data_IF_171355760956
#
_entry.id   IF_171355760956
#
_cell.length_a   1.000
_cell.length_b   1.000
_cell.length_c   1.000
_cell.angle_alpha   90.00
_cell.angle_beta   90.00
_cell.angle_gamma   90.00
#
_symmetry.space_group_name_H-M   'P 1'
#
loop_
_entity.id
_entity.type
_entity.pdbx_description
1 polymer ?
#
# COMPACT_ATOMS: atom_id res chain seq x y z
N UNK A 1 31.77 28.76 5.17
CA UNK A 1 30.79 27.73 4.45
C UNK A 1 30.48 26.44 5.24
N UNK A 2 28.98 26.40 5.41
CA UNK A 2 28.05 25.42 6.36
C UNK A 2 28.67 24.21 6.20
N UNK A 3 28.72 23.27 6.91
CA UNK A 3 29.42 21.57 6.70
C UNK A 3 27.71 21.00 6.34
N UNK A 4 28.20 20.02 4.82
CA UNK A 4 27.09 20.45 3.74
C UNK A 4 26.58 19.07 4.93
N UNK A 5 27.19 18.18 5.64
CA UNK A 5 27.47 16.97 5.96
C UNK A 5 26.29 17.52 7.25
N UNK A 6 26.28 17.86 8.02
CA UNK A 6 24.99 18.64 9.23
C UNK A 6 23.63 18.84 8.42
N UNK A 7 23.43 18.98 7.26
CA UNK A 7 22.33 19.42 6.31
C UNK A 7 22.21 18.14 6.45
N UNK A 8 22.30 17.13 5.67
CA UNK A 8 22.27 15.66 5.50
C UNK A 8 21.71 14.90 6.44
N UNK A 9 22.54 15.31 7.32
CA UNK A 9 22.08 14.16 9.07
C UNK A 9 20.57 14.89 9.17
N UNK A 10 20.11 15.70 8.86
CA UNK A 10 18.37 16.05 9.56
C UNK A 10 17.34 15.72 8.31
N UNK A 11 17.28 15.12 7.19
CA UNK A 11 16.84 14.09 6.69
C UNK A 11 16.89 12.88 6.78
N UNK A 12 15.86 11.87 7.08
CA UNK A 12 15.46 10.65 6.86
C UNK A 12 16.00 9.99 5.50
N UNK A 13 16.33 8.81 5.73
CA UNK A 13 17.00 8.00 3.99
C UNK A 13 16.23 8.02 3.05
N UNK A 14 14.06 8.39 3.55
CA UNK A 14 13.38 8.32 2.77
C UNK A 14 13.46 9.20 2.02
N UNK A 15 13.87 10.54 2.60
CA UNK A 15 13.69 11.95 1.96
C UNK A 15 15.20 12.17 0.81
N UNK A 16 15.87 11.38 1.80
CA UNK A 16 17.53 11.61 0.53
C UNK A 16 17.44 10.69 -0.35
N UNK A 17 16.59 9.63 -0.44
CA UNK A 17 16.27 8.74 -1.78
C UNK A 17 15.50 9.38 -3.09
N UNK A 18 14.25 10.61 -2.30
CA UNK A 18 13.41 11.15 -3.04
C UNK A 18 14.08 12.18 -3.80
N UNK A 19 15.08 12.84 -2.65
CA UNK A 19 16.04 14.47 -3.68
C UNK A 19 17.19 13.93 -4.37
N UNK A 20 17.44 12.55 -3.76
CA UNK A 20 18.51 12.04 -4.88
C UNK A 20 17.87 11.43 -6.45
N UNK A 21 16.66 11.15 -6.00
CA UNK A 21 15.81 10.63 -7.56
C UNK A 21 15.75 11.89 -8.36
N UNK A 22 14.85 13.21 -8.21
CA UNK A 22 14.36 14.45 -8.21
C UNK A 22 15.72 15.19 -8.79
N UNK A 23 17.29 14.96 -8.11
CA UNK A 23 18.29 15.65 -8.73
C UNK A 23 18.91 14.79 -10.03
N UNK A 24 18.70 13.41 -10.25
CA UNK A 24 19.27 12.34 -10.98
C UNK A 24 17.95 12.39 -12.15
N UNK A 25 16.92 13.57 -12.28
CA UNK A 25 16.28 13.20 -13.69
C UNK A 25 15.18 12.02 -13.19
N UNK A 26 15.25 11.26 -12.12
CA UNK A 26 14.67 9.65 -12.09
C UNK A 26 12.57 10.42 -11.45
N UNK A 27 11.97 9.79 -11.47
CA UNK A 27 10.54 10.10 -10.95
C UNK A 27 10.66 9.98 -9.51
N UNK A 28 9.86 10.56 -8.80
CA UNK A 28 9.47 9.79 -7.24
C UNK A 28 9.09 8.07 -7.18
N UNK A 29 10.15 7.59 -6.89
CA UNK A 29 9.35 5.72 -6.30
C UNK A 29 8.44 5.91 -5.37
N UNK A 30 7.12 5.10 -5.81
CA UNK A 30 6.23 4.83 -5.17
C UNK A 30 6.60 3.69 -4.19
N UNK A 31 6.55 3.07 -3.36
CA UNK A 31 6.59 1.87 -2.39
C UNK A 31 5.39 1.13 -2.10
N UNK A 32 4.98 0.16 -2.75
CA UNK A 32 4.06 -0.20 -2.70
C UNK A 32 3.79 -1.96 -1.57
N UNK A 33 3.06 -1.51 -0.93
CA UNK A 33 3.26 -3.11 -0.08
C UNK A 33 1.62 -4.01 -0.65
N UNK A 34 1.90 -4.96 -0.75
CA UNK A 34 0.75 -5.97 -1.62
C UNK A 34 0.65 -7.36 -0.11
N UNK A 35 -0.84 -7.53 0.55
CA UNK A 35 -1.04 -8.85 1.67
C UNK A 35 -2.49 -9.22 1.19
N UNK A 36 -2.04 -9.99 0.22
CA UNK A 36 -2.73 -10.84 -0.41
C UNK A 36 -2.97 -12.75 -0.08
N UNK A 37 -4.25 -13.08 0.18
CA UNK A 37 -3.93 -14.42 0.53
C UNK A 37 -4.04 -15.52 -0.58
N UNK A 38 -4.28 -14.70 -1.62
CA UNK A 38 -3.77 -15.79 -3.11
C UNK A 38 -2.56 -14.98 -3.25
N UNK A 39 -1.40 -15.74 -3.77
CA UNK A 39 -0.22 -14.93 -4.34
C UNK A 39 0.15 -14.96 -5.56
N UNK A 40 -1.37 -15.83 -6.65
CA UNK A 40 -0.87 -15.42 -8.10
C UNK A 40 -2.32 -13.94 -8.19
N UNK A 41 -2.55 -13.60 -7.53
CA UNK A 41 -3.52 -12.28 -7.15
C UNK A 41 -2.13 -11.36 -6.60
N UNK A 42 -1.54 -11.75 -6.13
CA UNK A 42 -0.68 -10.67 -5.39
C UNK A 42 0.35 -10.32 -6.57
N UNK A 43 0.58 -11.72 -7.34
CA UNK A 43 1.66 -11.57 -8.25
C UNK A 43 0.90 -10.53 -9.50
N UNK A 44 -0.17 -10.78 -9.60
CA UNK A 44 -0.90 -9.78 -10.79
C UNK A 44 -1.18 -8.25 -11.03
N UNK A 45 -1.39 -7.98 -9.19
CA UNK A 45 -1.31 -6.32 -8.76
C UNK A 45 0.14 -6.13 -8.79
N UNK A 46 0.93 -6.60 -8.67
CA UNK A 46 2.28 -6.38 -8.59
C UNK A 46 2.97 -6.00 -10.14
N UNK A 47 2.82 -6.89 -10.98
CA UNK A 47 3.05 -7.03 -12.64
C UNK A 47 2.54 -6.09 -12.75
N UNK A 48 0.68 -5.81 -12.71
CA UNK A 48 -0.22 -4.66 -13.09
C UNK A 48 0.80 -3.13 -13.50
N UNK A 49 0.94 -2.86 -11.44
CA UNK A 49 1.21 -1.98 -11.18
C UNK A 49 2.92 -1.71 -11.79
N UNK A 50 4.09 -2.43 -11.85
CA UNK A 50 4.91 -2.30 -12.44
C UNK A 50 4.84 -1.81 -14.07
N UNK A 51 3.79 -2.55 -15.07
CA UNK A 51 3.93 -2.47 -16.27
C UNK A 51 3.01 -0.82 -16.41
N UNK A 52 2.05 -0.51 -15.53
CA UNK A 52 1.80 0.88 -15.46
C UNK A 52 2.97 1.94 -15.28
N UNK A 53 3.55 2.01 -14.47
CA UNK A 53 4.53 2.90 -14.38
C UNK A 53 5.54 2.50 -13.21
N UNK A 54 6.88 2.56 -13.96
CA UNK A 54 7.88 2.01 -13.61
C UNK A 54 8.75 2.40 -12.00
N UNK A 55 8.27 3.57 -11.80
CA UNK A 55 8.28 4.36 -10.36
C UNK A 55 7.71 3.50 -9.69
N UNK A 56 6.71 2.52 -9.75
CA UNK A 56 6.05 1.84 -8.74
C UNK A 56 7.32 0.57 -8.15
N UNK A 57 7.57 0.38 -6.77
CA UNK A 57 8.05 -0.54 -6.19
C UNK A 57 6.98 -1.69 -5.47
N UNK A 58 6.80 -2.52 -5.55
CA UNK A 58 6.27 -3.44 -5.20
C UNK A 58 6.42 -4.32 -4.17
N UNK A 59 6.50 -4.84 -3.44
CA UNK A 59 6.95 -5.41 -2.15
C UNK A 59 5.55 -6.44 -2.02
N UNK A 60 5.90 -7.75 -1.87
CA UNK A 60 4.43 -8.83 -1.65
C UNK A 60 4.69 -9.61 -0.40
N UNK A 61 3.90 -8.93 0.92
CA UNK A 61 3.64 -9.48 2.30
C UNK A 61 3.41 -11.01 2.07
N UNK A 62 3.97 -12.03 2.63
CA UNK A 62 4.18 -13.46 2.59
C UNK A 62 2.90 -13.67 3.86
N UNK A 63 2.91 -13.19 4.67
CA UNK A 63 2.11 -13.51 6.10
C UNK A 63 1.14 -11.87 6.75
N UNK A 64 -0.09 -12.36 7.06
CA UNK A 64 -0.39 -10.88 7.81
C UNK A 64 0.51 -10.13 8.98
N UNK A 65 0.84 -11.74 9.63
CA UNK A 65 1.71 -10.55 10.65
C UNK A 65 3.17 -10.06 10.78
N UNK A 66 3.78 -10.06 9.27
CA UNK A 66 4.75 -9.49 9.03
C UNK A 66 4.65 -8.45 8.13
N UNK A 67 3.41 -7.88 7.58
CA UNK A 67 2.94 -6.62 6.63
C UNK A 67 3.01 -4.95 7.68
N UNK A 68 3.16 -5.25 9.19
CA UNK A 68 3.51 -3.72 9.66
C UNK A 68 4.84 -3.43 9.27
N UNK A 69 5.35 -4.46 9.75
CA UNK A 69 7.29 -4.24 10.05
C UNK A 69 8.08 -4.19 8.69
N UNK A 70 6.71 -4.81 7.50
CA UNK A 70 7.41 -4.58 6.25
C UNK A 70 7.30 -3.33 5.86
N UNK A 71 6.28 -2.71 5.77
CA UNK A 71 5.75 -0.82 5.78
C UNK A 71 6.67 -0.32 6.25
N UNK A 72 7.28 -0.69 7.68
CA UNK A 72 7.99 0.40 8.40
C UNK A 72 9.64 -0.04 7.53
N UNK A 73 10.01 -0.79 7.64
CA UNK A 73 11.14 -1.45 6.40
C UNK A 73 11.72 -0.66 5.25
N UNK A 74 10.73 -0.59 5.01
CA UNK A 74 10.33 0.46 2.91
C UNK A 74 9.94 1.46 3.40
N UNK A 75 9.78 1.76 4.08
CA UNK A 75 8.77 3.45 4.42
C UNK A 75 7.64 3.26 3.10
N UNK A 76 6.61 2.68 3.39
CA UNK A 76 5.41 1.89 2.61
C UNK A 76 4.63 3.63 2.15
N UNK A 77 4.46 3.79 0.76
CA UNK A 77 2.98 4.82 0.63
C UNK A 77 2.03 4.09 -0.04
N UNK A 78 2.05 2.80 0.16
CA UNK A 78 0.69 2.40 -0.28
C UNK A 78 0.63 1.40 0.31
N UNK A 79 -0.44 0.57 1.32
CA UNK A 79 -0.54 -0.89 1.69
C UNK A 79 -1.83 -1.43 1.37
N UNK A 80 -1.67 -2.32 0.04
CA UNK A 80 -2.58 -2.79 -0.14
C UNK A 80 -3.31 -4.06 0.63
N UNK A 81 -4.37 -4.56 0.94
CA UNK A 81 -4.85 -5.76 1.44
C UNK A 81 -6.51 -6.09 1.26
N UNK A 82 -6.30 -7.46 1.29
CA UNK A 82 -7.15 -8.55 0.68
C UNK A 82 -7.89 -8.52 2.20
N UNK A 83 -9.64 -8.51 2.12
CA UNK A 83 -10.20 -8.55 3.28
C UNK A 83 -11.61 -10.13 2.46
N UNK A 84 -10.87 -10.72 3.77
CA UNK A 84 -11.68 -11.70 3.80
C UNK A 84 -12.74 -12.38 4.85
N UNK A 85 -13.82 -13.32 4.89
CA UNK A 85 -14.34 -13.66 5.85
C UNK A 85 -13.35 -14.35 7.00
N UNK A 86 -12.37 -14.84 6.55
CA UNK A 86 -11.83 -15.95 6.93
C UNK A 86 -10.40 -14.96 8.19
N UNK A 87 -9.99 -15.58 9.43
CA UNK A 87 -8.94 -15.17 9.92
C UNK A 87 -7.22 -15.85 8.99
N UNK A 88 -6.17 -15.31 8.80
CA UNK A 88 -6.00 -13.81 9.80
C UNK A 88 -6.95 -12.26 8.55
N UNK A 89 -6.92 -12.72 7.82
CA UNK A 89 -7.58 -11.61 6.72
C UNK A 89 -9.03 -10.98 7.20
N UNK A 90 -9.85 -11.26 8.31
CA UNK A 90 -10.59 -10.68 8.48
C UNK A 90 -10.69 -9.12 8.75
N UNK A 91 -11.48 -8.16 8.16
CA UNK A 91 -11.77 -6.59 8.30
C UNK A 91 -11.10 -6.44 9.42
N UNK A 92 -11.80 -6.73 10.85
CA UNK A 92 -11.04 -6.40 12.30
C UNK A 92 -9.79 -6.38 12.26
N UNK A 93 -9.09 -7.59 11.73
CA UNK A 93 -7.22 -8.03 11.68
C UNK A 93 -6.73 -6.80 11.02
N UNK A 94 -6.80 -6.02 9.57
CA UNK A 94 -6.93 -5.56 8.78
C UNK A 94 -6.73 -4.17 9.25
N UNK A 95 -7.93 -3.90 10.08
CA UNK A 95 -8.10 -2.12 10.81
C UNK A 95 -7.04 -2.33 11.80
N UNK A 96 -6.82 -3.23 12.30
CA UNK A 96 -5.41 -3.51 13.73
C UNK A 96 -4.06 -3.01 13.07
N UNK A 97 -3.53 -3.38 11.59
CA UNK A 97 -3.07 -3.53 10.72
C UNK A 97 -2.65 -2.12 10.20
N UNK A 98 -3.92 -1.04 9.61
CA UNK A 98 -4.05 -0.03 9.57
C UNK A 98 -3.84 0.58 10.64
N UNK A 99 -4.29 0.56 11.49
CA UNK A 99 -3.79 1.45 13.41
C UNK A 99 -2.08 1.30 13.82
N UNK A 100 -1.79 0.44 13.26
CA UNK A 100 -0.57 0.46 13.25
C UNK A 100 0.63 1.05 12.32
N UNK A 101 -0.10 0.78 11.52
CA UNK A 101 0.67 1.61 10.37
C UNK A 101 0.86 2.94 9.82
N UNK A 102 -0.78 3.46 10.07
CA UNK A 102 -0.93 5.14 10.21
C UNK A 102 -0.32 5.80 11.57
N UNK A 103 -0.05 5.30 12.89
CA UNK A 103 0.40 5.14 13.73
C UNK A 103 2.37 5.72 13.55
N UNK A 104 2.82 5.23 12.88
CA UNK A 104 4.29 5.41 12.13
C UNK A 104 4.63 6.22 10.77
N UNK A 105 3.23 5.97 10.34
CA UNK A 105 3.58 6.22 8.84
C UNK A 105 1.96 6.81 8.23
N UNK A 106 1.77 8.09 8.72
CA UNK A 106 0.20 8.64 8.44
C UNK A 106 -0.23 9.13 7.11
N UNK A 107 1.09 9.31 6.70
CA UNK A 107 1.01 9.53 4.84
C UNK A 107 0.59 8.30 3.85
N UNK A 108 0.67 6.96 4.87
CA UNK A 108 0.52 5.70 3.78
C UNK A 108 -1.01 5.50 3.92
N UNK A 109 -1.29 5.35 2.23
CA UNK A 109 -2.34 5.06 1.92
C UNK A 109 -2.97 3.81 1.93
N UNK A 110 -3.90 3.53 2.17
CA UNK A 110 -5.01 2.23 2.85
C UNK A 110 -5.46 1.78 2.16
N UNK A 111 -5.55 0.84 1.26
CA UNK A 111 -6.37 0.18 0.07
C UNK A 111 -6.97 -0.83 0.48
N UNK A 112 -8.41 -1.43 0.15
CA UNK A 112 -8.53 -2.83 0.87
C UNK A 112 -9.19 -3.71 -0.38
N UNK A 113 -9.14 -5.02 -0.61
CA UNK A 113 -9.78 -5.20 -1.70
C UNK A 113 -10.72 -6.65 -1.41
N UNK A 114 -11.41 -6.82 -1.90
CA UNK A 114 -12.94 -7.68 -1.39
C UNK A 114 -13.54 -8.17 -2.77
N UNK A 115 -13.98 -9.26 -2.86
CA UNK A 115 -14.85 -9.74 -3.69
C UNK A 115 -16.02 -9.82 -3.07
N UNK A 116 -16.55 -8.79 -3.94
CA UNK A 116 -17.75 -8.35 -4.14
C UNK A 116 -18.99 -9.39 -4.34
N UNK A 117 -18.55 -10.51 -5.44
CA UNK A 117 -19.51 -11.69 -5.84
C UNK A 117 -19.49 -12.67 -4.56
N UNK A 118 -18.80 -12.64 -3.69
CA UNK A 118 -18.62 -14.27 -2.63
C UNK A 118 -18.62 -13.70 -1.56
N UNK A 119 -18.45 -12.25 -1.00
CA UNK A 119 -18.57 -11.47 0.45
C UNK A 119 -19.39 -10.43 0.33
N UNK A 120 -20.90 -10.43 -0.32
CA UNK A 120 -21.82 -8.74 -0.62
C UNK A 120 -21.50 -8.34 0.64
N UNK A 121 -21.84 -8.84 2.05
CA UNK A 121 -21.83 -8.42 3.35
C UNK A 121 -20.38 -7.80 3.61
N UNK A 122 -19.64 -8.49 3.61
CA UNK A 122 -17.99 -8.00 3.94
C UNK A 122 -18.02 -6.66 2.89
N UNK A 123 -18.82 -6.99 1.57
CA UNK A 123 -17.84 -5.38 0.76
C UNK A 123 -18.75 -4.38 1.04
N UNK A 124 -20.10 -4.39 1.65
CA UNK A 124 -20.52 -3.31 2.33
C UNK A 124 -19.85 -2.85 3.67
N UNK A 125 -18.75 -3.71 4.68
CA UNK A 125 -18.41 -3.06 5.52
C UNK A 125 -17.09 -2.17 4.82
N UNK A 126 -16.29 -2.95 4.12
CA UNK A 126 -15.67 -2.31 3.53
C UNK A 126 -15.72 -0.74 2.42
N UNK A 127 -16.92 -0.65 2.12
CA UNK A 127 -17.37 0.91 2.02
C UNK A 127 -17.58 1.48 2.73
N UNK A 128 -18.35 0.62 3.95
CA UNK A 128 -18.68 1.69 5.46
C UNK A 128 -17.22 2.20 5.76
N UNK A 129 -16.11 1.06 5.67
CA UNK A 129 -15.09 1.82 5.90
C UNK A 129 -14.18 3.32 5.49
N UNK A 130 -14.00 3.09 4.08
CA UNK A 130 -13.89 4.22 3.36
C UNK A 130 -14.88 5.59 3.60
N UNK A 131 -15.91 5.56 3.88
CA UNK A 131 -17.21 6.30 3.58
C UNK A 131 -16.42 6.93 5.31
N UNK A 132 -16.30 5.82 6.27
CA UNK A 132 -15.55 6.92 7.76
C UNK A 132 -14.70 7.31 7.72
N UNK A 133 -13.81 7.32 6.41
CA UNK A 133 -12.53 7.82 6.11
C UNK A 133 -11.45 6.87 7.09
N UNK A 134 -11.82 5.13 7.78
CA UNK A 134 -10.58 4.60 8.33
C UNK A 134 -9.67 3.86 6.94
N UNK A 135 -10.15 3.83 5.97
CA UNK A 135 -9.20 3.74 4.56
C UNK A 135 -9.38 4.85 3.43
N UNK A 136 -8.44 4.84 2.80
CA UNK A 136 -8.19 5.72 1.51
C UNK A 136 -8.97 5.34 0.44
N UNK A 137 -9.33 4.07 -0.08
CA UNK A 137 -9.57 3.85 -0.88
C UNK A 137 -9.99 1.90 -0.74
N UNK A 138 -11.07 1.67 -1.70
CA UNK A 138 -11.14 0.21 -1.62
C UNK A 138 -11.13 -0.14 -3.26
N UNK A 139 -10.95 -1.96 -4.03
CA UNK A 139 -11.35 -2.13 -4.84
C UNK A 139 -11.99 -3.50 -4.95
N UNK A 140 -12.61 -3.51 -6.28
CA UNK A 140 -13.41 -5.32 -5.84
C UNK A 140 -12.33 -6.28 -6.96
N UNK A 141 -12.19 -6.86 -6.41
CA UNK A 141 -11.67 -8.32 -6.91
C UNK A 141 -11.77 -8.83 -8.04
N UNK A 142 -13.02 -8.14 -8.72
CA UNK A 142 -13.52 -8.40 -10.23
C UNK A 142 -12.69 -6.98 -11.50
N UNK A 143 -12.24 -6.16 -10.63
CA UNK A 143 -11.85 -5.01 -11.51
C UNK A 143 -10.44 -5.28 -12.58
N UNK A 144 -10.29 -5.14 -13.50
CA UNK A 144 -9.63 -4.89 -14.08
C UNK A 144 -7.94 -4.40 -13.74
N UNK A 145 -6.59 -5.04 -14.46
CA UNK A 145 -5.36 -4.67 -13.50
C UNK A 145 -5.18 -2.88 -14.04
N UNK A 146 -6.01 -2.74 -15.06
CA UNK A 146 -5.65 -0.99 -15.74
C UNK A 146 -6.09 -0.71 -14.77
N UNK A 147 -7.26 -0.19 -14.34
CA UNK A 147 -8.52 0.69 -13.61
C UNK A 147 -7.44 0.22 -12.22
N UNK A 148 -7.13 -0.96 -11.54
CA UNK A 148 -6.88 -1.26 -10.32
C UNK A 148 -5.44 -0.12 -10.41
N UNK A 149 -4.74 -0.60 -11.21
CA UNK A 149 -3.03 0.17 -11.29
C UNK A 149 -3.62 1.92 -11.57
N UNK A 150 -4.71 2.08 -12.05
CA UNK A 150 -5.00 4.08 -12.15
C UNK A 150 -5.67 4.60 -11.00
N UNK A 151 -6.40 3.74 -9.60
CA UNK A 151 -6.79 4.09 -8.76
C UNK A 151 -5.45 3.96 -7.63
N UNK A 152 -4.85 3.04 -7.89
CA UNK A 152 -3.35 3.24 -7.07
C UNK A 152 -2.66 4.59 -7.30
N UNK A 153 -2.26 5.01 -8.51
CA UNK A 153 -1.44 6.19 -9.04
C UNK A 153 -2.22 7.34 -8.64
N UNK A 154 -3.57 7.66 -8.20
CA UNK A 154 -4.37 8.57 -8.25
C UNK A 154 -4.07 8.51 -6.73
N UNK A 155 -3.49 7.98 -6.00
CA UNK A 155 -3.65 8.15 -4.22
C UNK A 155 -3.17 9.21 -4.25
#
# INVERSE_FOLDING_TARGET
MGDVRQGIALYNKSTIEILYRIILGGGIMRRVVVDMQNALFADAISSALKNFDSDFSVYQSEAPEQTTEMCFDIQANVLIMEVTAYTPWKLEKRMKIRDEVKAQLPNCKIVLVVDENTEKKLADKVRQAKKDGLVDNFIYGSVSSTYLSAVIDAL
#
